data_IF_340939512838
#
_entry.id   IF_340939512838
#
_cell.length_a   1.000
_cell.length_b   1.000
_cell.length_c   1.000
_cell.angle_alpha   90.00
_cell.angle_beta   90.00
_cell.angle_gamma   90.00
#
_symmetry.space_group_name_H-M   'P 1'
#
loop_
_entity.id
_entity.type
_entity.pdbx_description
1 polymer ?
#
# COMPACT_ATOMS: atom_id res chain seq x y z
N UNK A 1 -38.42 -8.98 26.39
CA UNK A 1 -37.59 -10.44 26.63
C UNK A 1 -36.09 -9.37 26.95
N UNK A 2 -35.50 -9.24 27.92
CA UNK A 2 -34.52 -8.37 27.74
C UNK A 2 -32.96 -9.14 27.41
N UNK A 3 -31.94 -8.62 26.97
CA UNK A 3 -30.97 -9.15 26.56
C UNK A 3 -30.10 -10.05 27.22
N UNK A 4 -30.12 -9.82 28.33
CA UNK A 4 -29.70 -10.30 29.76
C UNK A 4 -30.75 -11.79 29.82
N UNK A 5 -31.45 -12.09 29.44
CA UNK A 5 -32.25 -13.24 29.98
C UNK A 5 -31.88 -14.19 28.77
N UNK A 6 -31.15 -14.40 27.64
CA UNK A 6 -30.33 -15.14 26.93
C UNK A 6 -29.42 -15.74 27.01
N UNK A 7 -28.90 -16.92 26.72
CA UNK A 7 -28.38 -17.97 27.24
C UNK A 7 -26.72 -17.59 27.16
N UNK A 8 -26.23 -17.77 27.60
CA UNK A 8 -24.41 -16.71 27.47
C UNK A 8 -23.74 -17.19 26.02
N UNK A 9 -24.30 -18.44 25.27
CA UNK A 9 -24.10 -18.64 24.46
C UNK A 9 -24.39 -17.87 22.70
N UNK A 10 -25.60 -17.52 23.14
CA UNK A 10 -26.33 -16.34 22.32
C UNK A 10 -26.07 -15.29 22.22
N UNK A 11 -25.34 -14.84 23.71
CA UNK A 11 -24.78 -13.66 23.81
C UNK A 11 -22.89 -13.42 23.28
N UNK A 12 -22.56 -14.69 23.15
CA UNK A 12 -21.58 -14.84 22.49
C UNK A 12 -21.54 -15.01 21.02
N UNK A 13 -22.55 -15.33 20.40
CA UNK A 13 -22.69 -15.73 19.23
C UNK A 13 -23.09 -13.80 18.48
N UNK A 14 -24.38 -13.54 19.91
CA UNK A 14 -24.47 -12.11 18.90
C UNK A 14 -23.02 -11.07 18.81
N UNK A 15 -22.12 -10.83 20.19
CA UNK A 15 -20.50 -10.76 20.36
C UNK A 15 -19.79 -10.73 18.91
N UNK A 16 -19.73 -12.27 19.12
CA UNK A 16 -18.96 -12.86 17.44
C UNK A 16 -19.08 -12.17 16.13
N UNK A 17 -20.63 -11.44 16.08
CA UNK A 17 -21.09 -10.71 14.92
C UNK A 17 -20.84 -9.32 15.11
N UNK A 18 -20.19 -8.90 16.07
CA UNK A 18 -19.92 -7.37 16.02
C UNK A 18 -18.31 -7.52 15.96
N UNK A 19 -18.29 -6.74 14.70
CA UNK A 19 -16.45 -6.36 14.57
C UNK A 19 -15.98 -5.34 14.34
N UNK A 20 -16.67 -4.38 15.29
CA UNK A 20 -15.68 -3.52 15.88
C UNK A 20 -15.48 -3.45 17.66
N UNK A 21 -14.02 -2.96 17.65
CA UNK A 21 -13.92 -3.17 18.84
C UNK A 21 -14.67 -1.96 20.01
N UNK A 22 -15.24 -1.11 19.50
CA UNK A 22 -15.46 -0.24 20.03
C UNK A 22 -16.72 -0.65 20.41
N UNK A 23 -17.54 -1.03 19.70
CA UNK A 23 -19.05 -1.62 19.78
C UNK A 23 -19.37 -2.61 20.57
N UNK A 24 -18.16 -3.85 20.70
CA UNK A 24 -17.97 -5.05 21.34
C UNK A 24 -17.82 -4.82 23.12
N UNK A 25 -16.98 -3.10 22.91
CA UNK A 25 -16.60 -2.60 24.35
C UNK A 25 -17.56 -1.79 24.74
N UNK A 26 -18.50 -1.23 23.72
CA UNK A 26 -19.55 -0.60 24.47
C UNK A 26 -20.78 -1.38 25.02
N UNK A 27 -20.90 -2.75 24.18
CA UNK A 27 -21.85 -3.97 24.67
C UNK A 27 -21.30 -4.34 25.75
N UNK A 28 -20.28 -5.01 25.91
CA UNK A 28 -19.35 -4.87 27.34
C UNK A 28 -19.62 -4.40 28.46
N UNK A 29 -19.93 -3.15 28.16
CA UNK A 29 -20.15 -2.13 29.14
C UNK A 29 -20.90 -1.92 29.79
N UNK A 30 -22.11 -2.40 28.88
CA UNK A 30 -23.52 -1.95 29.75
C UNK A 30 -24.39 -2.99 30.35
N UNK A 31 -23.35 -4.02 30.82
CA UNK A 31 -23.64 -4.94 31.89
C UNK A 31 -22.63 -5.46 32.46
N UNK A 32 -22.52 -5.99 33.84
CA UNK A 32 -21.46 -6.83 34.03
C UNK A 32 -21.46 -8.21 33.73
N UNK A 33 -22.66 -8.99 33.19
CA UNK A 33 -22.94 -10.06 33.30
C UNK A 33 -21.97 -10.39 31.86
N UNK A 34 -22.66 -9.07 30.33
CA UNK A 34 -22.19 -8.86 29.39
C UNK A 34 -20.63 -8.63 29.51
N UNK A 35 -20.41 -8.12 30.23
CA UNK A 35 -18.83 -8.23 30.43
C UNK A 35 -18.10 -9.37 30.92
N UNK A 36 -18.81 -9.80 31.63
CA UNK A 36 -18.19 -11.60 31.84
C UNK A 36 -18.02 -12.40 30.80
N UNK A 37 -19.55 -12.17 30.09
CA UNK A 37 -19.37 -13.10 28.57
C UNK A 37 -18.42 -13.03 27.26
N UNK A 38 -18.48 -11.43 27.33
CA UNK A 38 -18.02 -10.59 26.37
C UNK A 38 -16.12 -10.39 26.39
N UNK A 39 -15.86 -9.91 27.54
CA UNK A 39 -14.16 -9.33 27.95
C UNK A 39 -13.29 -10.40 27.58
N UNK A 40 -13.14 -11.94 28.16
CA UNK A 40 -12.60 -12.93 27.85
C UNK A 40 -12.26 -13.42 26.52
N UNK A 41 -13.52 -13.48 25.62
CA UNK A 41 -13.82 -14.08 24.45
C UNK A 41 -13.51 -13.55 23.24
N UNK A 42 -13.84 -12.10 23.41
CA UNK A 42 -14.30 -11.01 21.91
C UNK A 42 -12.78 -9.66 22.51
N UNK A 43 -12.80 -9.52 23.46
CA UNK A 43 -11.72 -7.94 23.93
C UNK A 43 -10.26 -8.41 23.62
N UNK A 44 -10.14 -9.59 24.45
CA UNK A 44 -8.57 -9.59 24.08
C UNK A 44 -8.11 -10.68 23.08
N UNK A 45 -8.97 -11.00 22.15
CA UNK A 45 -8.39 -11.64 21.12
C UNK A 45 -8.60 -11.77 20.20
N UNK A 46 -9.06 -10.67 19.17
CA UNK A 46 -9.66 -10.32 18.07
C UNK A 46 -8.36 -9.68 17.25
N UNK A 47 -7.54 -9.06 17.51
CA UNK A 47 -6.49 -8.17 16.97
C UNK A 47 -4.99 -8.69 17.92
N UNK A 48 -4.16 -9.84 17.66
CA UNK A 48 -2.88 -9.75 18.05
C UNK A 48 -1.87 -8.99 17.03
N UNK A 49 -1.13 -7.90 17.65
CA UNK A 49 0.13 -7.03 17.28
C UNK A 49 1.37 -7.53 17.95
N UNK A 50 2.43 -8.68 17.31
CA UNK A 50 3.69 -8.90 17.35
C UNK A 50 4.28 -7.61 17.39
N UNK A 51 5.14 -6.80 18.58
CA UNK A 51 5.87 -5.60 18.20
C UNK A 51 7.02 -5.73 17.77
N UNK A 52 7.33 -4.83 17.04
CA UNK A 52 8.26 -4.08 16.18
C UNK A 52 8.34 -2.97 16.48
N UNK A 53 9.33 -2.00 17.42
CA UNK A 53 9.21 -0.78 18.34
C UNK A 53 9.12 0.37 17.41
N UNK A 54 10.04 0.30 16.33
CA UNK A 54 10.51 1.78 15.73
C UNK A 54 10.17 2.36 14.69
N UNK A 55 9.29 1.73 13.50
CA UNK A 55 8.66 2.10 12.31
C UNK A 55 7.71 2.48 11.71
N UNK A 56 6.68 2.27 12.42
CA UNK A 56 4.93 2.76 12.15
C UNK A 56 4.85 3.73 12.71
N UNK A 57 4.59 5.11 11.87
CA UNK A 57 4.19 6.73 12.32
C UNK A 57 3.10 6.31 13.31
N UNK A 58 3.38 7.10 13.97
CA UNK A 58 2.61 7.44 15.56
C UNK A 58 1.12 7.12 15.66
N UNK A 59 0.77 7.47 14.65
CA UNK A 59 -0.93 7.96 14.44
C UNK A 59 -1.53 6.38 14.14
N UNK A 60 -0.96 5.24 14.21
CA UNK A 60 -1.67 3.86 14.44
C UNK A 60 -1.66 3.03 15.80
N UNK A 61 -1.45 3.89 17.13
CA UNK A 61 -0.87 3.67 18.31
C UNK A 61 -2.02 2.29 18.79
N UNK A 62 -1.35 1.49 19.23
CA UNK A 62 -1.50 0.66 20.45
C UNK A 62 -2.35 1.00 21.80
N UNK A 63 -3.18 0.26 22.62
CA UNK A 63 -3.84 0.69 24.06
C UNK A 63 -2.81 1.17 24.69
N UNK A 64 -2.46 2.48 25.71
CA UNK A 64 -1.88 2.95 26.22
C UNK A 64 -1.47 2.49 27.66
N UNK A 65 -1.59 0.68 27.76
CA UNK A 65 -1.33 0.10 28.50
C UNK A 65 -0.66 -1.04 28.43
N UNK A 66 0.09 -0.81 26.91
CA UNK A 66 1.22 -1.51 26.42
C UNK A 66 2.37 -0.81 26.25
N UNK A 67 2.61 0.73 26.68
CA UNK A 67 3.46 2.03 26.47
C UNK A 67 4.44 1.85 27.36
N UNK A 68 3.98 0.89 28.64
CA UNK A 68 4.78 1.25 29.97
C UNK A 68 5.15 0.34 30.53
N UNK A 69 5.72 -1.13 29.17
CA UNK A 69 5.99 -2.62 29.80
C UNK A 69 7.71 -2.21 29.69
N UNK A 70 8.20 -3.23 30.35
CA UNK A 70 9.88 -3.18 30.91
C UNK A 70 10.92 -3.84 29.71
N UNK A 71 9.93 -4.20 28.43
CA UNK A 71 10.19 -4.89 27.77
C UNK A 71 11.35 -4.16 26.18
N UNK A 72 11.94 -3.11 26.45
CA UNK A 72 12.53 -2.11 25.36
C UNK A 72 13.81 -2.89 25.30
N UNK A 73 13.93 -3.67 24.10
CA UNK A 73 15.20 -4.08 23.56
C UNK A 73 16.32 -2.91 22.98
N UNK A 74 17.18 -2.21 23.37
CA UNK A 74 17.54 -1.28 23.12
C UNK A 74 17.75 -1.52 21.38
N UNK A 75 17.55 -0.44 20.75
CA UNK A 75 16.97 -0.35 18.37
C UNK A 75 19.04 -0.42 18.26
N UNK A 76 19.93 -0.02 19.18
CA UNK A 76 21.33 0.11 18.61
C UNK A 76 21.64 -1.79 18.78
N UNK A 77 21.11 -3.06 19.05
CA UNK A 77 21.52 -3.94 18.59
C UNK A 77 21.28 -4.40 17.86
N UNK A 78 20.08 -4.01 17.23
CA UNK A 78 19.33 -4.27 15.77
C UNK A 78 19.93 -3.68 14.84
N UNK A 79 20.35 -2.63 14.53
CA UNK A 79 20.73 -1.65 13.26
C UNK A 79 22.02 -1.89 12.82
N UNK A 80 22.89 -2.85 13.18
CA UNK A 80 23.89 -3.29 12.37
C UNK A 80 23.68 -3.97 11.89
N UNK A 81 23.87 -4.38 10.59
CA UNK A 81 23.72 -5.50 9.72
C UNK A 81 24.17 -7.07 9.52
N UNK A 82 24.59 -7.47 10.90
CA UNK A 82 24.91 -9.23 11.31
C UNK A 82 23.80 -9.27 12.17
N UNK A 83 22.48 -9.52 11.18
CA UNK A 83 21.29 -11.00 11.96
C UNK A 83 22.47 -11.99 11.97
N UNK A 84 23.83 -12.16 11.78
CA UNK A 84 24.56 -13.37 11.98
C UNK A 84 25.15 -13.58 13.56
N UNK A 85 24.79 -12.81 14.79
CA UNK A 85 24.81 -12.57 16.07
C UNK A 85 23.70 -11.78 16.90
N UNK A 86 22.22 -12.52 16.51
CA UNK A 86 21.36 -12.59 17.42
C UNK A 86 22.27 -13.17 18.66
N UNK A 87 22.37 -13.17 19.83
CA UNK A 87 23.27 -13.68 20.96
C UNK A 87 22.30 -14.79 21.08
N UNK A 88 22.98 -16.56 21.50
CA UNK A 88 22.22 -17.16 21.58
C UNK A 88 20.99 -16.99 22.86
N UNK A 89 21.56 -16.41 23.94
CA UNK A 89 20.31 -16.06 24.72
C UNK A 89 19.23 -15.70 24.26
N UNK A 90 19.28 -14.67 23.37
CA UNK A 90 18.16 -13.43 22.40
C UNK A 90 17.41 -14.56 21.35
N UNK A 91 18.37 -15.59 21.09
CA UNK A 91 17.28 -16.79 20.08
C UNK A 91 16.47 -17.74 21.00
N UNK A 92 16.97 -17.95 21.85
CA UNK A 92 16.38 -18.58 23.19
C UNK A 92 15.11 -17.96 23.41
N UNK A 93 15.42 -16.75 23.90
CA UNK A 93 14.27 -15.94 24.80
C UNK A 93 13.22 -15.75 23.48
N UNK A 94 13.59 -14.87 21.65
CA UNK A 94 12.63 -15.09 21.02
C UNK A 94 11.67 -16.29 20.54
N UNK A 95 11.88 -17.21 20.64
CA UNK A 95 11.50 -18.87 20.75
C UNK A 95 10.74 -19.19 21.76
N UNK A 96 10.90 -19.02 23.40
CA UNK A 96 10.09 -19.01 23.77
C UNK A 96 8.87 -18.02 23.89
N UNK A 97 9.48 -17.00 23.81
CA UNK A 97 8.21 -15.66 22.83
C UNK A 97 6.97 -16.51 22.23
N UNK A 98 7.27 -16.86 20.72
CA UNK A 98 7.16 -17.41 19.90
C UNK A 98 6.32 -18.58 20.21
N UNK A 99 6.71 -19.73 20.86
CA UNK A 99 6.24 -20.91 21.92
C UNK A 99 4.70 -20.35 22.38
N UNK A 100 5.29 -19.05 23.56
CA UNK A 100 4.06 -18.82 24.48
C UNK A 100 2.92 -18.13 23.71
N UNK A 101 3.00 -17.29 22.68
CA UNK A 101 2.11 -16.75 21.75
C UNK A 101 1.52 -18.06 20.94
N UNK A 102 1.99 -18.81 20.20
CA UNK A 102 1.24 -19.79 19.76
C UNK A 102 0.41 -20.77 20.42
N UNK A 103 0.76 -20.66 21.90
CA UNK A 103 0.08 -21.54 23.36
C UNK A 103 -1.19 -20.65 22.71
N UNK A 104 -0.79 -19.64 23.33
CA UNK A 104 -2.31 -18.71 23.29
C UNK A 104 -3.18 -18.58 22.02
N UNK A 105 -2.78 -18.58 20.49
CA UNK A 105 -3.51 -18.20 19.60
C UNK A 105 -4.01 -19.55 19.33
N UNK A 106 -3.63 -20.83 19.71
CA UNK A 106 -4.35 -21.89 19.59
C UNK A 106 -5.46 -21.95 20.36
N UNK A 107 -5.91 -20.78 21.31
CA UNK A 107 -7.50 -20.87 22.58
C UNK A 107 -7.63 -20.01 21.68
N UNK A 108 -7.31 -19.34 20.87
CA UNK A 108 -8.05 -17.91 19.82
C UNK A 108 -9.15 -18.22 18.86
N UNK A 109 -9.92 -19.12 19.01
CA UNK A 109 -11.00 -20.13 17.87
C UNK A 109 -10.94 -18.89 16.92
N UNK A 110 -11.81 -17.43 17.48
CA UNK A 110 -12.43 -16.42 16.36
C UNK A 110 -11.63 -15.67 16.40
N UNK A 111 -10.03 -16.00 16.23
CA UNK A 111 -9.21 -14.90 15.31
C UNK A 111 -9.18 -14.55 14.07
N UNK A 112 -9.80 -13.29 13.75
CA UNK A 112 -10.34 -12.92 12.12
C UNK A 112 -9.06 -12.53 12.00
N UNK A 113 -7.83 -11.29 12.52
CA UNK A 113 -7.23 -10.49 12.33
C UNK A 113 -5.87 -11.05 12.80
N UNK A 114 -4.59 -11.18 12.52
CA UNK A 114 -3.36 -11.19 13.11
C UNK A 114 -2.66 -10.39 12.28
N UNK A 115 -1.49 -9.56 13.02
CA UNK A 115 -0.62 -9.02 12.33
C UNK A 115 0.74 -9.24 13.31
N UNK A 116 2.31 -9.57 12.50
CA UNK A 116 3.34 -10.00 12.68
C UNK A 116 4.17 -9.43 12.30
N UNK A 117 4.75 -8.97 13.24
CA UNK A 117 5.77 -7.99 12.91
C UNK A 117 7.22 -7.98 13.42
N UNK A 118 7.52 -9.65 13.33
CA UNK A 118 8.35 -10.13 14.40
C UNK A 118 9.62 -11.11 12.91
N UNK A 119 10.76 -10.96 12.95
CA UNK A 119 11.53 -11.58 12.02
C UNK A 119 11.23 -13.58 12.29
N UNK A 120 10.92 -13.81 11.34
CA UNK A 120 11.03 -15.63 11.54
C UNK A 120 12.14 -16.02 12.28
N UNK A 121 11.64 -17.54 13.57
CA UNK A 121 13.16 -18.26 13.57
C UNK A 121 13.21 -19.18 12.77
N UNK A 122 14.19 -19.33 11.92
CA UNK A 122 14.61 -20.68 11.07
C UNK A 122 14.29 -21.83 11.76
N UNK A 123 13.75 -22.62 10.86
CA UNK A 123 13.18 -23.94 11.41
C UNK A 123 11.65 -24.48 12.27
N UNK A 124 10.76 -23.22 12.72
CA UNK A 124 9.66 -23.36 13.37
C UNK A 124 8.89 -22.96 12.00
N UNK A 125 7.74 -24.50 11.75
CA UNK A 125 6.67 -24.09 11.08
C UNK A 125 5.22 -23.54 11.96
N UNK A 126 6.03 -23.41 13.14
CA UNK A 126 5.63 -22.53 14.11
C UNK A 126 4.21 -22.15 14.33
N UNK A 127 4.29 -20.39 14.02
CA UNK A 127 2.83 -19.60 14.07
C UNK A 127 2.03 -19.57 12.96
N UNK A 128 2.11 -19.97 11.76
CA UNK A 128 1.73 -19.94 10.27
C UNK A 128 0.75 -21.39 10.41
N UNK A 129 1.65 -22.62 11.29
CA UNK A 129 0.97 -23.98 10.86
C UNK A 129 -0.17 -23.74 11.77
N UNK A 130 -0.46 -22.75 13.26
CA UNK A 130 -1.26 -22.92 14.03
C UNK A 130 -2.28 -21.43 13.46
N UNK A 131 -2.17 -20.94 13.04
CA UNK A 131 -3.42 -19.90 12.17
C UNK A 131 -3.47 -20.85 10.87
N UNK A 132 -3.07 -21.74 10.29
CA UNK A 132 -3.41 -22.27 9.10
C UNK A 132 -4.78 -23.38 9.69
N UNK A 133 -4.51 -23.49 11.29
CA UNK A 133 -5.12 -24.82 11.54
C UNK A 133 -6.36 -24.07 11.96
N UNK A 134 -6.41 -22.97 12.55
CA UNK A 134 -7.23 -22.04 12.68
C UNK A 134 -8.42 -21.68 11.96
N UNK A 135 -7.53 -21.55 10.76
CA UNK A 135 -8.74 -21.15 9.67
C UNK A 135 -10.16 -20.38 9.54
N UNK A 136 -9.40 -19.66 10.35
CA UNK A 136 -10.71 -18.36 10.77
C UNK A 136 -9.98 -17.01 10.18
N UNK A 137 -9.09 -16.82 10.05
CA UNK A 137 -7.99 -15.44 9.83
C UNK A 137 -8.19 -15.02 8.15
N UNK A 138 -9.56 -13.67 8.23
CA UNK A 138 -9.79 -12.77 7.43
C UNK A 138 -8.74 -11.72 6.99
N UNK A 139 -8.13 -11.46 7.93
CA UNK A 139 -6.63 -10.42 7.71
C UNK A 139 -6.08 -10.47 8.35
N UNK A 140 -4.80 -10.79 7.60
CA UNK A 140 -3.49 -11.28 7.91
C UNK A 140 -2.51 -10.06 7.33
N UNK A 141 -1.61 -9.38 8.33
CA UNK A 141 -0.67 -8.12 7.73
C UNK A 141 0.21 -9.07 8.88
N UNK A 142 1.72 -9.12 8.00
CA UNK A 142 3.00 -9.72 8.28
C UNK A 142 3.85 -8.91 8.26
N UNK A 143 5.32 -8.12 8.67
CA UNK A 143 6.44 -8.03 8.34
C UNK A 143 7.05 -9.24 7.55
N UNK A 144 7.25 -9.50 7.16
CA UNK A 144 8.59 -10.58 6.59
C UNK A 144 9.75 -10.17 6.54
N UNK A 145 11.00 -11.17 7.41
CA UNK A 145 12.68 -10.77 7.34
C UNK A 145 12.70 -11.86 6.55
N UNK A 146 12.54 -12.99 5.99
CA UNK A 146 13.50 -14.46 5.60
C UNK A 146 12.71 -15.31 4.56
N UNK A 147 13.70 -15.17 3.77
CA UNK A 147 13.43 -15.89 2.34
C UNK A 147 12.89 -17.34 2.12
N UNK A 148 12.99 -17.72 3.01
CA UNK A 148 12.55 -19.64 2.80
C UNK A 148 11.26 -19.99 3.15
N UNK A 149 10.23 -18.99 3.36
CA UNK A 149 8.95 -19.21 3.98
C UNK A 149 7.46 -19.22 2.85
N UNK A 150 7.44 -20.27 2.23
CA UNK A 150 6.05 -20.35 1.81
C UNK A 150 4.96 -19.76 2.55
N UNK A 151 4.04 -18.81 2.17
CA UNK A 151 2.87 -18.83 3.04
C UNK A 151 2.01 -19.25 2.93
N UNK A 152 1.75 -19.80 3.98
CA UNK A 152 0.24 -21.00 4.32
C UNK A 152 -0.96 -20.96 3.57
N UNK A 153 -1.75 -21.15 2.99
CA UNK A 153 -2.87 -20.97 2.16
C UNK A 153 -3.58 -20.56 3.50
N UNK A 154 -4.61 -19.79 3.24
CA UNK A 154 -5.95 -19.52 4.22
C UNK A 154 -7.16 -19.34 3.24
N UNK A 155 -8.07 -20.44 3.54
CA UNK A 155 -9.36 -20.17 3.22
C UNK A 155 -9.90 -18.68 3.34
N UNK A 156 -10.75 -18.46 3.08
CA UNK A 156 -11.52 -17.31 3.76
C UNK A 156 -10.88 -15.66 3.90
N UNK A 157 -9.08 -15.85 3.37
CA UNK A 157 -8.52 -14.85 3.89
C UNK A 157 -9.07 -13.83 2.50
N UNK A 158 -9.26 -12.42 2.95
CA UNK A 158 -10.25 -11.50 2.45
C UNK A 158 -8.83 -10.27 2.02
N UNK A 159 -7.88 -10.43 3.29
CA UNK A 159 -7.24 -9.04 3.36
C UNK A 159 -5.57 -9.61 3.84
N UNK A 160 -4.87 -9.32 2.38
CA UNK A 160 -3.04 -9.71 2.87
C UNK A 160 -2.57 -8.71 2.60
N UNK A 161 -1.68 -7.83 3.88
CA UNK A 161 -0.68 -6.93 3.79
C UNK A 161 1.00 -7.40 4.42
N UNK A 162 1.54 -7.28 3.14
CA UNK A 162 2.89 -8.01 3.11
C UNK A 162 3.56 -6.78 3.30
N UNK A 163 4.68 -6.81 4.52
CA UNK A 163 6.02 -5.47 4.16
C UNK A 163 7.07 -6.25 4.63
N UNK A 164 7.74 -6.11 3.60
CA UNK A 164 8.98 -6.50 3.98
C UNK A 164 10.35 -5.74 3.77
N UNK A 165 11.19 -5.72 4.62
CA UNK A 165 12.48 -5.10 4.07
C UNK A 165 14.22 -5.40 3.64
N UNK A 166 13.73 -6.76 3.42
CA UNK A 166 14.56 -7.70 3.09
C UNK A 166 14.75 -8.12 1.67
N UNK A 167 14.46 -6.91 0.44
CA UNK A 167 15.04 -7.60 -1.03
C UNK A 167 16.50 -7.82 -0.64
N UNK A 168 16.91 -9.18 -0.95
CA UNK A 168 18.22 -9.69 -1.22
C UNK A 168 18.68 -8.75 -2.73
N UNK A 169 20.20 -8.16 -2.34
CA UNK A 169 20.71 -7.38 -2.98
C UNK A 169 21.54 -8.39 -4.41
N UNK A 170 21.61 -9.68 -3.57
CA UNK A 170 21.72 -10.52 -4.48
C UNK A 170 21.42 -10.81 -5.82
N UNK A 171 22.09 -9.94 -7.06
CA UNK A 171 21.60 -10.27 -8.35
C UNK A 171 21.48 -12.24 -8.67
N UNK A 172 19.75 -12.32 -8.82
CA UNK A 172 19.77 -13.48 -9.63
C UNK A 172 19.35 -14.34 -8.42
N UNK A 173 19.48 -14.08 -6.89
CA UNK A 173 18.72 -14.80 -5.60
C UNK A 173 17.12 -14.29 -5.77
N UNK A 174 16.31 -15.49 -6.17
CA UNK A 174 15.01 -15.42 -6.19
C UNK A 174 13.95 -13.93 -6.04
N UNK A 175 13.48 -14.20 -7.16
CA UNK A 175 11.92 -13.73 -7.35
C UNK A 175 11.19 -13.46 -5.57
N UNK A 176 11.13 -12.38 -5.47
CA UNK A 176 11.01 -12.08 -4.07
C UNK A 176 9.24 -12.26 -3.58
N UNK A 177 8.64 -12.88 -4.56
CA UNK A 177 7.40 -13.44 -4.83
C UNK A 177 7.76 -14.70 -5.23
N UNK A 178 8.28 -15.43 -5.37
CA UNK A 178 8.58 -16.54 -4.76
C UNK A 178 8.28 -17.40 -3.71
N UNK A 179 8.23 -16.39 -2.86
CA UNK A 179 7.44 -16.77 -1.53
C UNK A 179 5.99 -16.59 -1.82
N UNK A 180 5.90 -15.27 -2.50
CA UNK A 180 4.39 -15.17 -2.59
C UNK A 180 4.16 -16.13 -3.96
N UNK A 181 4.39 -17.30 -4.01
CA UNK A 181 3.65 -18.03 -4.80
C UNK A 181 2.40 -18.45 -4.15
N UNK A 182 1.46 -17.31 -4.16
CA UNK A 182 0.26 -17.80 -3.88
C UNK A 182 -0.26 -17.90 -5.07
N UNK A 183 -0.71 -19.21 -5.54
CA UNK A 183 -1.01 -19.70 -6.55
C UNK A 183 -2.62 -19.32 -6.17
N UNK A 184 -3.06 -18.95 -6.86
CA UNK A 184 -4.95 -18.22 -7.11
C UNK A 184 -5.60 -19.28 -6.52
N UNK A 185 -5.23 -20.49 -5.79
CA UNK A 185 -5.98 -22.01 -5.39
C UNK A 185 -5.63 -21.21 -3.74
N UNK A 186 -4.36 -20.71 -3.66
CA UNK A 186 -4.36 -20.50 -2.34
C UNK A 186 -5.34 -19.46 -1.43
N UNK A 187 -5.65 -18.03 -2.08
CA UNK A 187 -6.63 -17.22 -1.65
C UNK A 187 -7.92 -16.89 -2.58
N UNK A 188 -8.43 -17.62 -2.75
CA UNK A 188 -9.69 -17.79 -3.76
C UNK A 188 -10.50 -16.28 -3.42
N UNK A 189 -10.70 -15.90 -2.26
CA UNK A 189 -11.23 -14.97 -1.87
C UNK A 189 -10.93 -13.55 -1.54
N UNK A 190 -9.33 -13.25 -1.80
CA UNK A 190 -8.75 -12.10 -1.87
C UNK A 190 -9.52 -10.77 -2.10
N UNK A 191 -9.64 -10.10 -1.80
CA UNK A 191 -10.50 -8.88 -1.98
C UNK A 191 -9.33 -7.44 -1.94
N UNK A 192 -8.35 -7.45 -0.78
CA UNK A 192 -7.21 -5.89 -0.85
C UNK A 192 -5.50 -7.07 -0.56
N UNK A 193 -5.23 -6.95 -1.65
CA UNK A 193 -3.38 -7.20 -1.20
C UNK A 193 -2.54 -5.66 -1.29
N UNK A 194 -1.38 -5.65 -0.31
CA UNK A 194 -0.92 -4.79 0.33
C UNK A 194 0.42 -5.06 0.00
N UNK A 195 1.49 -4.82 -0.58
CA UNK A 195 2.42 -5.18 -0.93
C UNK A 195 3.56 -4.02 -0.45
N UNK A 196 4.39 -4.30 0.28
CA UNK A 196 4.92 -2.85 0.60
C UNK A 196 6.48 -3.40 1.02
N UNK A 197 7.66 -3.28 -0.17
CA UNK A 197 8.78 -3.40 0.08
C UNK A 197 9.30 -2.02 0.38
N UNK A 198 10.47 -2.39 1.46
CA UNK A 198 11.06 -0.99 1.89
C UNK A 198 11.91 -0.87 0.80
N UNK A 199 12.45 0.51 0.34
CA UNK A 199 13.33 0.87 -0.69
C UNK A 199 14.67 0.43 0.00
N UNK A 200 15.09 -0.87 0.04
CA UNK A 200 16.57 -0.84 0.39
C UNK A 200 17.74 -0.93 -0.19
N UNK A 201 18.40 -0.06 -1.09
CA UNK A 201 19.51 -0.11 -1.70
C UNK A 201 18.95 -0.10 -3.37
N UNK A 202 18.74 1.12 -4.06
CA UNK A 202 18.62 0.97 -5.05
C UNK A 202 17.49 0.09 -5.94
N UNK A 203 17.00 -1.29 -5.53
CA UNK A 203 16.76 -2.31 -6.29
C UNK A 203 15.44 -2.29 -5.66
N UNK A 204 14.49 -2.28 -7.01
CA UNK A 204 12.77 -2.72 -6.76
C UNK A 204 12.70 -3.96 -6.59
N UNK A 205 11.66 -4.83 -5.77
CA UNK A 205 11.43 -6.13 -5.94
C UNK A 205 10.89 -6.39 -7.58
N UNK A 206 11.17 -7.48 -8.03
CA UNK A 206 10.78 -8.05 -8.97
C UNK A 206 9.22 -8.57 -9.23
N UNK A 207 8.12 -8.18 -9.77
CA UNK A 207 6.60 -9.06 -9.26
C UNK A 207 6.51 -9.86 -10.45
N UNK A 208 6.73 -9.93 -11.92
CA UNK A 208 6.16 -10.27 -12.52
C UNK A 208 5.68 -11.39 -12.72
N UNK A 209 6.02 -12.26 -11.95
CA UNK A 209 5.82 -14.08 -12.48
C UNK A 209 4.57 -14.41 -11.69
N UNK A 210 4.62 -13.45 -10.66
CA UNK A 210 3.47 -13.57 -9.50
C UNK A 210 2.15 -12.94 -10.11
N UNK A 211 2.54 -11.60 -10.74
CA UNK A 211 1.14 -11.47 -11.92
C UNK A 211 0.86 -11.64 -12.79
N UNK A 212 1.81 -12.56 -13.29
CA UNK A 212 1.02 -13.10 -14.43
C UNK A 212 0.43 -14.97 -14.18
N UNK A 213 0.83 -15.02 -12.69
CA UNK A 213 -0.25 -16.16 -12.39
C UNK A 213 -1.35 -15.73 -11.45
N UNK A 214 -1.18 -14.72 -11.26
CA UNK A 214 -2.25 -13.92 -9.89
C UNK A 214 -3.75 -14.16 -11.00
N UNK A 215 -4.71 -14.54 -10.37
CA UNK A 215 -5.84 -14.40 -10.78
C UNK A 215 -7.12 -14.35 -9.61
N UNK A 216 -7.22 -13.50 -8.70
CA UNK A 216 -8.03 -13.28 -7.59
C UNK A 216 -9.49 -12.32 -8.06
N UNK A 217 -10.23 -13.44 -8.67
CA UNK A 217 -11.33 -13.02 -9.07
C UNK A 217 -12.71 -11.93 -8.40
N UNK A 218 -12.02 -11.65 -7.35
CA UNK A 218 -12.44 -11.04 -6.28
C UNK A 218 -11.63 -9.63 -5.44
N UNK A 219 -10.60 -9.57 -6.22
CA UNK A 219 -9.21 -8.23 -5.72
C UNK A 219 -9.87 -7.15 -6.26
N UNK A 220 -10.73 -6.36 -5.07
CA UNK A 220 -10.56 -4.92 -5.00
C UNK A 220 -9.59 -3.62 -4.86
N UNK A 221 -8.91 -4.01 -3.97
CA UNK A 221 -7.89 -3.64 -3.51
C UNK A 221 -6.37 -3.81 -3.84
N UNK A 222 -5.60 -3.08 -4.78
CA UNK A 222 -4.11 -3.28 -4.94
C UNK A 222 -3.27 -2.24 -4.40
N UNK A 223 -2.36 -2.67 -3.40
CA UNK A 223 -1.05 -1.23 -3.27
C UNK A 223 0.24 -2.73 -3.41
N UNK A 224 1.26 -2.24 -4.60
CA UNK A 224 2.27 -2.39 -4.13
C UNK A 224 3.01 -1.16 -4.18
N UNK A 225 4.27 -1.27 -3.44
CA UNK A 225 5.07 -0.04 -3.24
C UNK A 225 6.63 -1.15 -3.20
N UNK A 226 7.60 -0.63 -3.80
CA UNK A 226 9.08 -0.80 -3.39
C UNK A 226 8.98 -1.96 -4.94
N UNK A 227 8.33 -2.73 -5.59
CA UNK A 227 8.19 -3.10 -7.05
C UNK A 227 8.46 -2.72 -8.07
N UNK A 228 8.90 -3.55 -8.78
CA UNK A 228 8.73 -3.28 -10.29
C UNK A 228 8.33 -4.42 -10.69
N UNK A 229 7.81 -4.31 -12.13
CA UNK A 229 7.17 -5.18 -13.02
C UNK A 229 7.23 -4.52 -14.75
N UNK A 230 7.20 -4.99 -15.40
CA UNK A 230 7.47 -4.96 -16.83
C UNK A 230 5.49 -4.26 -18.03
N UNK A 231 5.61 -3.89 -18.40
CA UNK A 231 4.16 -3.19 -18.58
C UNK A 231 3.57 -3.95 -19.59
N UNK A 232 3.87 -4.66 -19.88
CA UNK A 232 3.31 -6.41 -20.35
C UNK A 232 2.45 -7.11 -19.51
N UNK A 233 3.30 -7.22 -18.36
CA UNK A 233 2.92 -8.10 -17.44
C UNK A 233 1.56 -7.15 -16.52
N UNK A 234 2.19 -5.80 -16.01
CA UNK A 234 1.01 -5.10 -15.43
C UNK A 234 -0.19 -4.90 -16.07
N UNK A 235 -0.43 -4.67 -17.60
CA UNK A 235 -1.41 -4.60 -18.24
C UNK A 235 -2.05 -5.96 -18.20
N UNK A 236 -1.66 -7.10 -18.80
CA UNK A 236 -2.09 -8.42 -18.71
C UNK A 236 -3.08 -8.64 -17.18
N UNK A 237 -2.29 -8.19 -16.29
CA UNK A 237 -2.79 -8.46 -15.01
C UNK A 237 -4.26 -7.18 -14.50
N UNK A 238 -4.14 -6.18 -14.67
CA UNK A 238 -5.30 -5.06 -14.78
C UNK A 238 -5.98 -5.52 -15.86
N UNK A 239 -5.89 -5.82 -17.18
CA UNK A 239 -7.48 -6.39 -18.11
C UNK A 239 -7.76 -7.79 -17.38
N UNK A 240 -7.16 -8.45 -16.68
CA UNK A 240 -7.80 -9.72 -15.92
C UNK A 240 -8.20 -9.65 -14.78
N UNK A 241 -8.59 -8.21 -14.00
CA UNK A 241 -9.17 -7.92 -13.11
C UNK A 241 -10.39 -7.01 -12.74
N UNK A 242 -11.35 -6.81 -13.73
CA UNK A 242 -11.72 -5.60 -13.66
C UNK A 242 -12.98 -5.23 -12.55
N UNK A 243 -12.57 -6.15 -11.65
CA UNK A 243 -13.26 -5.74 -10.04
C UNK A 243 -12.49 -4.78 -9.15
N UNK A 244 -11.40 -4.56 -9.59
CA UNK A 244 -10.85 -3.21 -8.57
C UNK A 244 -11.49 -2.05 -8.79
N UNK A 245 -11.05 -1.25 -7.63
CA UNK A 245 -12.04 -0.63 -7.07
C UNK A 245 -10.58 0.89 -6.68
N UNK A 246 -9.27 0.37 -6.34
CA UNK A 246 -8.12 0.88 -6.05
C UNK A 246 -6.98 0.17 -6.08
N UNK A 247 -5.99 1.26 -6.94
CA UNK A 247 -4.87 0.80 -7.41
C UNK A 247 -3.49 1.68 -7.28
N UNK A 248 -3.00 1.09 -6.62
CA UNK A 248 -2.16 2.08 -5.70
C UNK A 248 -0.70 1.45 -6.47
N UNK A 249 0.27 1.94 -7.75
CA UNK A 249 1.43 1.62 -8.15
C UNK A 249 2.54 2.64 -7.34
N UNK A 250 3.78 1.74 -7.34
CA UNK A 250 5.09 3.16 -6.92
C UNK A 250 5.11 3.23 -8.20
N UNK A 251 6.14 4.62 -7.53
CA UNK A 251 6.59 5.44 -8.66
C UNK A 251 7.61 4.64 -9.74
N UNK A 252 8.15 3.82 -9.50
CA UNK A 252 9.25 2.47 -10.21
C UNK A 252 8.21 1.47 -11.26
N UNK A 253 7.28 1.64 -11.21
CA UNK A 253 5.89 0.77 -12.01
C UNK A 253 5.65 1.71 -13.22
N UNK A 254 5.70 1.03 -14.21
CA UNK A 254 6.05 -0.07 -15.10
C UNK A 254 7.74 0.03 -15.57
N UNK A 255 8.05 1.08 -14.91
CA UNK A 255 9.57 1.22 -15.87
C UNK A 255 9.80 2.69 -16.87
N UNK A 256 10.43 2.45 -17.68
CA UNK A 256 10.71 3.26 -19.09
C UNK A 256 9.67 2.42 -20.24
N UNK A 257 9.46 1.52 -19.72
CA UNK A 257 7.68 0.98 -20.10
C UNK A 257 6.25 1.58 -20.04
N UNK A 258 6.54 3.12 -19.34
CA UNK A 258 5.10 3.47 -19.03
C UNK A 258 4.19 3.43 -19.87
N UNK A 259 4.71 4.04 -21.15
CA UNK A 259 3.48 4.35 -22.51
C UNK A 259 2.87 3.26 -23.16
N UNK A 260 4.48 1.82 -22.56
CA UNK A 260 3.49 0.81 -23.01
C UNK A 260 2.29 0.13 -22.13
N UNK A 261 1.99 0.76 -21.09
CA UNK A 261 0.79 0.20 -20.51
C UNK A 261 -0.98 0.76 -21.13
N UNK A 262 -1.11 0.44 -22.24
CA UNK A 262 -2.46 0.41 -22.88
C UNK A 262 -3.17 -0.51 -22.08
N UNK A 263 -4.43 -0.38 -22.00
CA UNK A 263 -5.41 -0.61 -21.23
C UNK A 263 -6.41 -0.82 -22.09
N UNK A 264 -6.93 -2.68 -22.20
CA UNK A 264 -7.99 -2.92 -23.45
C UNK A 264 -9.72 -2.11 -22.37
N UNK A 265 -9.92 -1.93 -23.75
CA UNK A 265 -11.84 -1.35 -23.21
C UNK A 265 -12.39 -2.45 -22.17
N UNK A 266 -12.70 -1.41 -21.62
CA UNK A 266 -13.52 -2.43 -20.21
C UNK A 266 -12.21 -3.18 -19.04
N UNK A 267 -11.21 -2.89 -19.33
CA UNK A 267 -10.30 -3.22 -18.34
C UNK A 267 -10.38 -3.20 -16.85
N UNK A 268 -10.79 -2.01 -16.34
CA UNK A 268 -10.81 -1.17 -14.86
C UNK A 268 -12.40 -0.68 -14.84
N UNK A 269 -13.25 -1.25 -15.32
CA UNK A 269 -14.46 -0.07 -15.28
C UNK A 269 -15.03 -0.01 -13.67
N UNK A 270 -14.57 -0.50 -12.61
CA UNK A 270 -14.84 0.02 -11.56
C UNK A 270 -14.22 0.73 -10.48
N UNK A 271 -12.62 0.83 -11.10
CA UNK A 271 -11.93 1.86 -10.66
C UNK A 271 -12.35 2.88 -9.91
N UNK A 272 -12.00 3.60 -8.79
CA UNK A 272 -12.50 4.62 -8.05
C UNK A 272 -11.35 5.53 -7.37
N UNK A 273 -10.24 4.89 -7.11
CA UNK A 273 -8.95 5.56 -6.34
C UNK A 273 -7.98 4.70 -7.50
N UNK A 274 -6.86 5.75 -7.92
CA UNK A 274 -5.70 5.55 -8.56
C UNK A 274 -4.84 6.24 -7.69
N UNK A 275 -4.00 5.65 -7.62
CA UNK A 275 -2.00 6.39 -6.69
C UNK A 275 -0.98 5.47 -7.92
N UNK A 276 -0.70 6.56 -8.58
CA UNK A 276 0.62 5.98 -9.22
C UNK A 276 1.48 7.14 -9.42
N UNK A 277 2.64 7.20 -10.21
CA UNK A 277 3.46 8.18 -11.25
C UNK A 277 2.58 8.65 -11.87
N UNK A 278 2.89 9.88 -12.05
CA UNK A 278 2.02 10.75 -13.79
C UNK A 278 2.06 10.08 -14.89
N UNK A 279 3.15 9.49 -15.85
CA UNK A 279 3.69 8.95 -17.06
C UNK A 279 2.69 7.58 -16.72
N UNK A 280 2.51 6.85 -15.58
CA UNK A 280 1.88 5.31 -15.61
C UNK A 280 0.01 6.15 -15.90
N UNK A 281 -0.02 7.05 -14.82
CA UNK A 281 -1.52 7.77 -14.76
C UNK A 281 -1.78 7.99 -16.24
N UNK A 282 -0.78 8.59 -16.92
CA UNK A 282 -1.16 9.06 -18.52
C UNK A 282 -1.62 8.11 -19.27
N UNK A 283 -0.86 7.15 -18.89
CA UNK A 283 -0.71 5.49 -20.21
C UNK A 283 -2.12 4.78 -19.34
N UNK A 284 -2.60 4.91 -18.47
CA UNK A 284 -4.03 4.60 -17.82
C UNK A 284 -4.96 5.41 -18.86
N UNK A 285 -4.91 6.46 -17.97
CA UNK A 285 -6.29 7.04 -18.44
C UNK A 285 -6.39 7.63 -20.16
N UNK A 286 -5.31 6.97 -20.87
CA UNK A 286 -5.40 7.10 -22.27
C UNK A 286 -6.12 6.39 -23.00
N UNK A 287 -6.95 5.68 -22.71
CA UNK A 287 -8.11 4.63 -23.04
C UNK A 287 -9.15 5.26 -22.16
N UNK A 288 -10.35 6.26 -21.85
CA UNK A 288 -11.41 6.25 -21.47
C UNK A 288 -12.50 5.45 -21.44
N UNK A 289 -12.36 4.26 -22.27
CA UNK A 289 -13.22 2.99 -22.40
C UNK A 289 -12.38 1.90 -21.31
N UNK A 290 -11.54 2.14 -20.89
CA UNK A 290 -10.82 0.87 -19.86
C UNK A 290 -11.12 1.97 -18.97
N UNK A 291 -11.55 2.67 -18.48
CA UNK A 291 -11.43 3.49 -17.01
C UNK A 291 -12.82 4.26 -16.96
N UNK A 292 -13.66 3.47 -16.58
CA UNK A 292 -14.94 4.36 -16.83
C UNK A 292 -15.65 5.31 -15.46
N UNK A 293 -14.92 4.64 -14.43
CA UNK A 293 -15.85 4.82 -12.61
C UNK A 293 -14.41 5.81 -11.80
N UNK A 294 -13.61 6.54 -12.42
CA UNK A 294 -12.43 6.95 -11.61
C UNK A 294 -12.80 8.56 -10.72
N UNK A 295 -12.72 8.43 -9.77
CA UNK A 295 -13.20 9.94 -8.87
C UNK A 295 -12.33 10.71 -8.44
N UNK A 296 -11.02 9.44 -7.76
CA UNK A 296 -9.99 9.80 -7.59
C UNK A 296 -8.72 9.44 -7.59
N UNK A 297 -7.20 10.70 -7.89
CA UNK A 297 -5.83 10.47 -8.26
C UNK A 297 -4.94 10.85 -7.60
N UNK A 298 -3.95 10.22 -6.58
CA UNK A 298 -3.22 10.34 -6.01
C UNK A 298 -1.79 10.20 -6.37
N UNK A 299 -1.14 11.12 -5.39
CA UNK A 299 0.18 10.62 -5.96
C UNK A 299 1.39 11.08 -7.17
N UNK A 300 0.24 12.04 -7.66
CA UNK A 300 0.96 12.31 -8.96
C UNK A 300 2.29 14.03 -8.66
N UNK A 301 3.30 13.12 -9.23
CA UNK A 301 5.13 13.99 -8.73
C UNK A 301 4.50 14.72 -10.68
N UNK A 302 4.38 16.19 -10.49
CA UNK A 302 4.47 16.43 -11.81
C UNK A 302 6.16 16.66 -11.83
N UNK A 303 7.00 17.33 -11.25
CA UNK A 303 8.16 17.97 -11.22
C UNK A 303 8.99 17.23 -12.59
N UNK A 304 8.45 16.38 -13.21
CA UNK A 304 9.64 15.81 -14.41
C UNK A 304 10.34 15.29 -14.13
N UNK A 305 10.81 15.20 -13.06
CA UNK A 305 12.26 14.71 -12.56
C UNK A 305 11.86 13.03 -11.65
N UNK A 306 11.82 12.53 -13.06
CA UNK A 306 11.30 11.00 -13.05
C UNK A 306 12.17 10.41 -12.07
N UNK A 307 11.89 9.70 -10.89
CA UNK A 307 13.23 9.64 -9.95
C UNK A 307 13.52 8.19 -10.03
N UNK A 308 13.42 7.25 -11.92
CA UNK A 308 14.38 6.56 -11.90
C UNK A 308 15.86 7.58 -12.68
N UNK A 309 16.58 9.08 -12.34
CA UNK A 309 17.11 8.95 -12.52
C UNK A 309 18.31 8.45 -11.80
N UNK A 310 18.21 8.20 -10.74
CA UNK A 310 19.08 6.67 -9.51
C UNK A 310 19.60 5.32 -10.62
N UNK A 311 18.01 4.96 -11.02
CA UNK A 311 18.25 3.72 -11.44
C UNK A 311 19.00 2.84 -12.39
N UNK A 312 19.24 3.91 -12.88
CA UNK A 312 21.16 3.92 -14.18
C UNK A 312 22.23 3.38 -13.24
N UNK A 313 22.48 2.00 -12.76
CA UNK A 313 23.67 1.25 -12.43
C UNK A 313 23.79 1.26 -13.87
N UNK A 314 24.51 1.56 -14.92
CA UNK A 314 24.89 1.59 -16.23
C UNK A 314 25.03 -0.44 -15.88
N UNK A 315 24.57 -0.91 -17.01
CA UNK A 315 24.45 -2.52 -17.24
C UNK A 315 26.03 -3.19 -16.77
N UNK A 316 26.16 -3.49 -15.40
CA UNK A 316 27.04 -4.08 -14.66
C UNK A 316 27.95 -4.63 -15.86
N UNK A 317 27.48 -5.13 -16.99
CA UNK A 317 27.73 -6.33 -17.91
C UNK A 317 28.46 -5.22 -19.78
N UNK A 318 27.59 -3.95 -19.59
CA UNK A 318 28.44 -3.15 -20.44
C UNK A 318 28.70 -1.50 -19.95
N UNK A 319 29.64 -1.48 -19.09
CA UNK A 319 30.09 0.29 -18.67
C UNK A 319 30.81 1.04 -19.87
N UNK A 320 30.53 0.71 -20.98
CA UNK A 320 30.98 1.68 -21.90
C UNK A 320 29.77 2.23 -22.95
N UNK A 321 28.64 1.83 -22.20
CA UNK A 321 27.36 2.37 -22.44
C UNK A 321 27.36 4.21 -22.09
N UNK A 322 27.65 4.89 -23.33
CA UNK A 322 27.98 6.42 -23.39
C UNK A 322 26.64 7.12 -22.49
N UNK A 323 26.88 7.97 -21.14
CA UNK A 323 25.92 8.31 -20.59
C UNK A 323 25.30 9.66 -21.63
N UNK A 324 24.04 9.52 -22.19
CA UNK A 324 22.92 10.07 -23.10
C UNK A 324 22.84 11.21 -21.92
N UNK A 325 23.62 12.42 -21.75
CA UNK A 325 23.30 13.49 -20.62
C UNK A 325 21.99 14.41 -21.26
N UNK A 326 21.63 14.31 -22.61
CA UNK A 326 20.48 14.82 -22.69
C UNK A 326 19.15 14.26 -22.68
N UNK A 327 18.67 15.00 -21.40
CA UNK A 327 17.02 14.01 -21.43
C UNK A 327 16.25 14.08 -22.74
N UNK A 328 16.10 12.72 -23.33
CA UNK A 328 15.45 12.78 -24.64
C UNK A 328 13.91 13.75 -24.03
N UNK A 329 13.70 14.26 -25.21
CA UNK A 329 12.43 15.03 -25.56
C UNK A 329 11.20 14.25 -25.43
N UNK A 330 11.25 13.36 -25.56
CA UNK A 330 10.53 11.68 -25.73
C UNK A 330 10.00 11.88 -23.86
N UNK A 331 10.83 12.73 -22.86
CA UNK A 331 10.53 12.44 -21.54
C UNK A 331 9.17 13.81 -20.81
N UNK A 332 8.71 14.12 -22.21
CA UNK A 332 7.52 15.44 -21.61
C UNK A 332 6.39 14.71 -22.32
N UNK A 333 6.05 14.26 -23.10
CA UNK A 333 4.37 14.38 -23.67
C UNK A 333 3.58 13.38 -23.10
N UNK A 334 4.03 12.58 -21.93
CA UNK A 334 2.91 11.91 -20.96
C UNK A 334 2.47 13.19 -20.45
N UNK A 335 2.98 14.36 -20.19
CA UNK A 335 1.98 15.38 -19.57
C UNK A 335 1.08 15.78 -20.66
N UNK A 336 1.03 16.09 -21.83
CA UNK A 336 -0.20 15.77 -22.82
C UNK A 336 -1.07 14.94 -22.50
N UNK A 337 -0.52 14.02 -22.72
CA UNK A 337 -1.50 12.54 -22.44
C UNK A 337 -2.43 12.38 -21.23
N UNK A 338 -1.12 13.10 -20.18
CA UNK A 338 -2.30 13.17 -18.88
C UNK A 338 -2.93 13.69 -18.99
N UNK A 339 -2.81 15.39 -19.14
CA UNK A 339 -4.01 15.88 -19.56
C UNK A 339 -4.86 15.82 -20.12
N UNK A 340 -4.86 15.27 -21.45
CA UNK A 340 -6.22 14.46 -22.53
C UNK A 340 -6.81 13.67 -21.42
N UNK A 341 -5.58 12.40 -20.88
CA UNK A 341 -6.45 11.78 -20.22
C UNK A 341 -7.63 11.87 -19.05
N UNK A 342 -7.09 13.02 -18.65
CA UNK A 342 -7.88 13.53 -17.56
C UNK A 342 -8.95 14.41 -17.78
N UNK A 343 -9.11 15.04 -18.95
CA UNK A 343 -10.52 15.73 -19.77
C UNK A 343 -10.89 14.57 -20.52
N UNK A 344 -10.81 13.60 -20.72
CA UNK A 344 -12.02 12.37 -20.61
C UNK A 344 -12.56 11.54 -19.78
N UNK A 345 -12.09 12.06 -18.62
CA UNK A 345 -12.59 11.27 -17.61
C UNK A 345 -13.51 12.10 -17.21
N UNK A 346 -14.57 13.12 -17.18
CA UNK A 346 -15.52 13.83 -15.87
C UNK A 346 -15.96 13.50 -14.38
N UNK A 347 -15.62 12.63 -14.50
CA UNK A 347 -16.17 11.73 -13.18
C UNK A 347 -14.76 11.95 -11.85
N UNK A 348 -13.68 12.42 -12.59
CA UNK A 348 -12.79 12.52 -11.50
C UNK A 348 -12.74 14.45 -10.81
N UNK A 349 -13.07 13.57 -9.29
CA UNK A 349 -13.30 14.61 -8.20
C UNK A 349 -12.27 15.14 -7.23
N UNK A 350 -11.55 14.53 -7.16
CA UNK A 350 -10.09 14.59 -6.33
C UNK A 350 -8.89 14.15 -7.27
N UNK A 351 -8.17 15.23 -6.97
CA UNK A 351 -6.75 15.05 -7.42
C UNK A 351 -5.34 15.97 -6.13
N UNK A 352 -4.54 14.76 -5.35
CA UNK A 352 -3.95 15.36 -4.67
C UNK A 352 -2.44 14.85 -5.57
N UNK A 353 -2.19 15.73 -5.67
CA UNK A 353 -0.84 15.99 -6.07
C UNK A 353 0.28 16.01 -4.79
N UNK A 354 1.84 14.65 -5.17
CA UNK A 354 2.78 14.97 -3.85
C UNK A 354 3.66 15.82 -4.57
N UNK A 355 4.29 16.85 -4.19
CA UNK A 355 5.29 17.56 -4.56
C UNK A 355 4.71 18.66 -5.39
N UNK A 356 4.51 19.71 -5.29
CA UNK A 356 5.01 20.74 -6.42
C UNK A 356 6.05 22.19 -5.90
N UNK A 357 7.23 21.51 -6.08
CA UNK A 357 8.00 22.51 -5.58
C UNK A 357 8.46 23.91 -6.13
N UNK A 358 8.49 23.59 -7.45
CA UNK A 358 8.46 24.78 -8.75
C UNK A 358 6.98 24.35 -9.70
N UNK A 359 6.08 25.26 -9.97
CA UNK A 359 5.33 25.45 -10.83
C UNK A 359 6.20 26.52 -11.38
N UNK A 360 7.55 26.17 -11.95
CA UNK A 360 8.11 27.48 -12.34
C UNK A 360 7.76 27.84 -13.64
N UNK A 361 6.90 29.27 -14.19
CA UNK A 361 6.90 29.93 -15.27
C UNK A 361 8.39 30.33 -15.65
N UNK A 362 8.98 29.18 -15.79
CA UNK A 362 10.76 29.94 -16.17
C UNK A 362 10.77 29.99 -17.66
N UNK A 363 10.62 31.10 -18.11
CA UNK A 363 10.63 31.41 -19.66
C UNK A 363 12.28 31.22 -20.58
N UNK A 364 12.46 30.01 -20.27
CA UNK A 364 13.32 29.38 -20.82
C UNK A 364 14.04 27.93 -21.19
N UNK A 365 13.24 26.57 -20.55
CA UNK A 365 13.03 25.17 -20.83
C UNK A 365 11.74 25.01 -21.48
N UNK A 366 11.51 24.15 -22.11
CA UNK A 366 10.77 23.57 -22.51
C UNK A 366 9.64 22.92 -21.79
N UNK A 367 9.30 23.12 -20.22
CA UNK A 367 8.27 23.16 -19.59
C UNK A 367 6.47 23.53 -19.93
N UNK A 368 5.59 22.82 -20.26
CA UNK A 368 4.41 22.96 -20.17
C UNK A 368 4.00 24.20 -19.68
N UNK A 369 4.01 25.47 -20.22
CA UNK A 369 3.57 26.34 -19.43
C UNK A 369 2.46 26.22 -18.82
N UNK A 370 2.51 27.05 -17.35
CA UNK A 370 1.60 26.33 -16.57
C UNK A 370 -0.32 26.75 -17.01
N UNK A 371 -0.29 27.63 -18.01
CA UNK A 371 -1.49 27.71 -19.16
C UNK A 371 -2.18 26.77 -18.97
N UNK A 372 -1.03 25.65 -19.80
CA UNK A 372 -1.80 24.38 -20.19
C UNK A 372 -2.22 23.21 -18.84
N UNK A 373 -2.18 23.33 -17.98
CA UNK A 373 -2.01 22.42 -16.76
C UNK A 373 -3.52 23.33 -16.19
N UNK A 374 -3.64 24.97 -16.15
CA UNK A 374 -4.62 25.59 -15.85
C UNK A 374 -6.19 25.09 -16.61
N UNK A 375 -5.77 25.32 -18.25
CA UNK A 375 -6.60 24.78 -19.53
C UNK A 375 -7.22 23.07 -18.92
N UNK A 376 -6.06 22.10 -18.28
CA UNK A 376 -6.57 20.88 -17.88
C UNK A 376 -7.00 20.93 -16.67
N UNK A 377 -7.32 21.57 -15.70
CA UNK A 377 -7.92 21.39 -14.46
C UNK A 377 -9.00 22.23 -14.62
N UNK A 378 -8.92 23.47 -15.86
CA UNK A 378 -10.46 24.07 -15.75
C UNK A 378 -11.53 23.25 -16.58
N UNK A 379 -11.11 22.09 -16.98
CA UNK A 379 -12.43 21.27 -17.76
C UNK A 379 -12.94 20.06 -16.63
N UNK A 380 -12.43 20.84 -15.66
CA UNK A 380 -13.57 19.71 -14.42
C UNK A 380 -14.48 20.35 -13.60
N UNK A 381 -15.66 20.68 -14.22
CA UNK A 381 -16.50 21.32 -13.15
C UNK A 381 -17.30 20.48 -11.91
N UNK A 382 -16.25 19.07 -11.53
CA UNK A 382 -17.35 18.36 -10.27
C UNK A 382 -15.49 18.05 -9.58
N UNK A 383 -14.36 19.02 -9.69
CA UNK A 383 -13.13 19.35 -8.97
C UNK A 383 -13.85 19.69 -7.84
N UNK A 384 -14.07 19.39 -6.54
CA UNK A 384 -14.09 19.41 -5.27
C UNK A 384 -12.95 19.95 -4.53
N UNK A 385 -12.13 19.09 -4.60
CA UNK A 385 -10.35 19.29 -3.94
C UNK A 385 -9.57 18.83 -4.35
N UNK A 386 -8.16 20.14 -4.72
CA UNK A 386 -6.56 19.52 -4.73
C UNK A 386 -6.08 20.00 -3.85
N UNK A 387 -5.57 18.77 -3.22
CA UNK A 387 -4.55 19.20 -2.20
C UNK A 387 -3.31 18.98 -2.59
N UNK A 388 -2.02 20.21 -2.40
CA UNK A 388 -0.74 20.65 -2.67
C UNK A 388 0.07 20.26 -1.34
N UNK A 389 1.04 19.62 -1.28
CA UNK A 389 1.58 19.61 -0.18
C UNK A 389 2.72 20.55 -0.58
N UNK A 390 3.23 21.83 -0.07
CA UNK A 390 3.90 22.51 -0.03
C UNK A 390 5.71 22.48 0.35
N UNK A 391 6.14 22.37 -0.91
CA UNK A 391 7.60 23.31 -0.97
C UNK A 391 7.27 24.66 -1.66
N UNK A 392 6.30 25.60 -0.77
CA UNK A 392 6.51 26.87 -1.33
C UNK A 392 7.67 27.52 -1.72
N UNK A 393 7.92 28.38 -2.99
CA UNK A 393 8.61 29.11 -2.75
C UNK A 393 8.76 30.09 -1.83
N UNK A 394 9.85 31.35 -1.28
CA UNK A 394 9.57 31.96 -0.57
C UNK A 394 9.04 33.07 -1.30
N UNK A 395 8.79 33.24 -2.68
CA UNK A 395 8.53 34.27 -3.19
C UNK A 395 6.96 33.65 -3.80
N UNK A 396 5.55 34.22 -2.72
CA UNK A 396 4.37 34.31 -3.00
C UNK A 396 3.21 34.59 -4.41
N UNK A 397 4.57 35.66 -5.01
CA UNK A 397 4.11 37.08 -5.95
C UNK A 397 3.41 36.01 -7.20
N UNK A 398 3.57 34.86 -8.17
CA UNK A 398 2.69 33.77 -8.78
C UNK A 398 1.93 32.91 -8.74
N UNK A 399 1.33 32.33 -7.53
CA UNK A 399 0.64 31.81 -6.96
C UNK A 399 -0.75 32.63 -6.64
N UNK A 400 -0.66 33.56 -6.29
CA UNK A 400 -2.05 34.84 -6.31
C UNK A 400 -2.72 34.29 -7.41
N UNK A 401 -2.13 35.02 -8.64
CA UNK A 401 -2.72 34.97 -9.86
C UNK A 401 -3.56 33.18 -10.17
N UNK A 402 -2.53 32.43 -9.94
CA UNK A 402 -2.79 31.17 -10.48
C UNK A 402 -3.99 30.53 -9.72
N UNK A 403 -4.03 30.77 -8.40
CA UNK A 403 -5.12 30.58 -7.39
C UNK A 403 -6.50 30.99 -7.77
N UNK A 404 -6.39 32.09 -8.03
CA UNK A 404 -7.72 33.21 -8.32
C UNK A 404 -8.70 32.49 -9.95
N UNK A 405 -7.40 32.18 -10.55
CA UNK A 405 -8.00 31.61 -11.93
C UNK A 405 -8.58 30.30 -11.94
N UNK A 406 -8.15 29.17 -10.95
CA UNK A 406 -8.51 28.30 -10.84
C UNK A 406 -9.86 28.12 -10.03
N UNK A 407 -9.97 29.05 -8.66
CA UNK A 407 -11.58 29.47 -8.16
C UNK A 407 -12.28 29.96 -9.25
N UNK A 408 -11.92 30.63 -10.03
CA UNK A 408 -12.94 31.34 -11.26
C UNK A 408 -13.39 29.93 -12.39
N UNK A 409 -12.66 29.07 -12.45
CA UNK A 409 -12.63 28.09 -13.26
C UNK A 409 -13.59 26.96 -12.33
N UNK A 410 -13.40 26.83 -11.16
CA UNK A 410 -13.97 25.61 -10.37
C UNK A 410 -14.33 26.18 -9.17
N UNK A 411 -15.64 26.68 -8.71
CA UNK A 411 -15.94 27.73 -7.63
C UNK A 411 -16.20 26.88 -6.43
N UNK A 412 -16.38 25.47 -6.94
CA UNK A 412 -16.61 24.71 -5.67
C UNK A 412 -15.31 24.38 -5.56
N UNK A 413 -13.92 24.46 -5.92
CA UNK A 413 -12.72 24.05 -5.09
C UNK A 413 -12.25 24.50 -4.17
N UNK A 414 -12.04 23.16 -2.97
CA UNK A 414 -11.42 23.28 -1.90
C UNK A 414 -9.69 23.22 -1.97
N UNK A 415 -9.46 24.43 -1.81
CA UNK A 415 -7.60 24.22 -1.75
C UNK A 415 -7.13 23.85 -0.51
N UNK A 416 -6.58 22.65 0.01
CA UNK A 416 -6.40 22.05 1.36
C UNK A 416 -4.55 22.35 1.25
N UNK A 417 -3.86 23.04 1.95
CA UNK A 417 -2.59 23.04 2.15
C UNK A 417 -2.26 22.38 3.19
N UNK A 418 -1.56 21.79 3.35
CA UNK A 418 -0.61 20.93 4.59
C UNK A 418 0.18 22.01 5.36
N UNK A 419 -0.07 23.41 6.24
CA UNK A 419 0.75 23.64 6.78
C UNK A 419 0.79 23.09 7.78
N UNK A 420 2.06 22.56 8.13
CA UNK A 420 2.66 21.78 9.01
C UNK A 420 3.03 22.75 10.45
N UNK A 421 2.10 22.96 10.97
CA UNK A 421 1.59 23.31 12.19
C UNK A 421 2.80 23.32 13.65
#
# INVERSE_FOLDING_TARGET
MLLVDLPPEILDHIACSVDRREDLLSFALTSTLLSSVISPTHLEYCDIRTRDIDSLSTEERLPAEYRNSPFSVPAAELATNDQLFLSRNAKELLSQYENDLIKAVKLMRNLRRFRWFRPRLPGSDGIWSVLKFLGFVVDLHFLDTDYDCPLPSFRGLLSLNIMTNRLSIEPGTQDVMSMLNMSVTDYPDLTSLTFLSSKFLEYSARVDVSLRRAAWKNLRSLRLEGSTCTAETLRHFLNNHPTLEELALPPELPGKEGRALMLSDGALPNLHTLECHAPTTAAILGNPRAVTSIRKIRGLNLDGEAPWKWDYLPNADDPDEPYDDDPDPVTLKWREELVEGIKTHPSIMTIECCHITELSITDGSEELPAEQWFQALACFPHLQRVRCTPLLPQDNSALGPFMQRLLEACPDLQIVSDAKQ
#
